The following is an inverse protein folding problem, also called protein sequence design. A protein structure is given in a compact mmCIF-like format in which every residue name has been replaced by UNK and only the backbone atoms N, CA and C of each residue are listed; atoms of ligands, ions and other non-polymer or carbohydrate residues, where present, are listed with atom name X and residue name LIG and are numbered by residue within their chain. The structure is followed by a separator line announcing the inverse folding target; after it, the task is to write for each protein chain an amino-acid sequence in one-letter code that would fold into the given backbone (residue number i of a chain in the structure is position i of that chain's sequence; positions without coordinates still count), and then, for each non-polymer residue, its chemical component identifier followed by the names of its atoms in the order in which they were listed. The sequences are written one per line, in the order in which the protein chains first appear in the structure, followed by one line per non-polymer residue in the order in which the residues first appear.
data_IF_526151922625
#
_entry.id   IF_526151922625
#
_cell.length_a   1.000
_cell.length_b   1.000
_cell.length_c   1.000
_cell.angle_alpha   90.00
_cell.angle_beta   90.00
_cell.angle_gamma   90.00
#
_symmetry.space_group_name_H-M   'P 1'
#
loop_
_entity.id
_entity.type
_entity.pdbx_description
1 polymer ?
#
# COMPACT_ATOMS: atom_id res chain seq x y z
N UNK A 1 -15.46 -21.00 15.66
CA UNK A 1 -13.66 -21.43 15.24
C UNK A 1 -12.99 -19.69 15.64
N UNK A 2 -12.46 -19.54 16.42
CA UNK A 2 -12.02 -18.28 16.99
C UNK A 2 -11.50 -17.77 16.23
N UNK A 3 -11.86 -16.16 16.19
CA UNK A 3 -11.18 -14.84 15.41
C UNK A 3 -10.08 -15.03 15.04
N UNK A 4 -8.99 -15.60 15.67
CA UNK A 4 -7.45 -15.73 15.47
C UNK A 4 -7.56 -16.99 15.07
N UNK A 5 -7.84 -18.04 14.35
CA UNK A 5 -7.62 -18.71 13.44
C UNK A 5 -8.30 -18.15 12.06
N UNK A 6 -9.14 -17.56 12.39
CA UNK A 6 -9.32 -16.89 10.66
C UNK A 6 -8.30 -16.16 10.40
N UNK A 7 -8.03 -15.08 11.42
CA UNK A 7 -6.96 -14.15 11.20
C UNK A 7 -5.68 -14.82 10.66
N UNK A 8 -5.50 -15.93 11.52
CA UNK A 8 -4.12 -16.96 10.78
C UNK A 8 -4.18 -16.96 9.10
N UNK A 9 -5.23 -17.54 9.21
CA UNK A 9 -5.77 -18.14 7.75
C UNK A 9 -5.29 -17.07 6.22
N UNK A 10 -6.18 -15.63 6.82
CA UNK A 10 -6.17 -14.86 5.81
C UNK A 10 -4.54 -14.06 5.75
N UNK A 11 -3.46 -14.09 7.00
CA UNK A 11 -2.37 -13.97 7.41
C UNK A 11 -1.65 -14.75 6.33
N UNK A 12 -1.93 -16.77 6.51
CA UNK A 12 -1.27 -17.46 5.41
C UNK A 12 -1.72 -17.33 4.50
N UNK A 13 -2.53 -16.81 3.75
CA UNK A 13 -3.28 -16.35 1.97
C UNK A 13 -2.46 -15.25 2.10
N UNK A 14 -1.90 -14.10 2.32
CA UNK A 14 -1.46 -12.90 2.32
C UNK A 14 0.07 -13.27 2.06
N UNK A 15 1.12 -14.32 2.98
CA UNK A 15 2.34 -14.37 3.26
C UNK A 15 2.44 -15.80 2.36
N UNK A 16 1.60 -16.60 2.25
CA UNK A 16 1.88 -17.80 1.24
C UNK A 16 2.51 -17.58 -0.01
N UNK A 17 3.87 -17.64 -0.24
CA UNK A 17 4.12 -17.11 -1.85
C UNK A 17 4.25 -16.01 -2.39
N UNK A 18 3.15 -14.95 -1.82
CA UNK A 18 3.27 -13.58 -2.00
C UNK A 18 4.77 -12.72 -1.13
N UNK A 19 4.57 -13.06 -0.05
CA UNK A 19 5.18 -12.73 0.93
C UNK A 19 7.16 -12.17 0.69
N UNK A 20 7.14 -13.48 -0.07
CA UNK A 20 8.82 -13.54 -0.35
C UNK A 20 8.50 -12.56 -1.46
N UNK A 21 8.27 -12.59 -2.24
CA UNK A 21 7.92 -11.39 -3.70
C UNK A 21 8.11 -10.31 -3.70
N UNK A 22 7.59 -10.02 -2.37
CA UNK A 22 7.39 -8.46 -1.64
C UNK A 22 9.06 -8.28 -1.28
N UNK A 23 9.51 -8.94 -0.33
CA UNK A 23 11.02 -9.21 0.34
C UNK A 23 11.70 -9.06 -1.18
N UNK A 24 11.91 -9.41 -2.52
CA UNK A 24 12.56 -9.34 -3.37
C UNK A 24 12.55 -8.21 -4.08
N UNK A 25 10.76 -7.62 -4.12
CA UNK A 25 11.23 -6.58 -4.66
C UNK A 25 11.81 -4.68 -3.75
N UNK A 26 11.93 -5.44 -2.51
CA UNK A 26 13.20 -4.23 -1.76
C UNK A 26 14.52 -4.32 -1.60
N UNK A 27 14.99 -5.70 -2.33
CA UNK A 27 16.41 -6.31 -2.52
C UNK A 27 16.95 -4.95 -3.26
N UNK A 28 16.58 -4.63 -4.48
CA UNK A 28 17.68 -3.96 -4.96
C UNK A 28 17.23 -2.52 -4.62
N UNK A 29 16.58 -1.87 -3.43
CA UNK A 29 16.56 -0.32 -2.58
C UNK A 29 17.02 -0.76 -1.28
N UNK A 30 17.53 -2.35 -0.70
CA UNK A 30 19.14 -2.37 0.52
C UNK A 30 19.86 -2.09 -0.42
N UNK A 31 20.22 -2.74 -1.46
CA UNK A 31 21.73 -3.06 -2.34
C UNK A 31 22.03 -1.63 -2.27
N UNK A 32 20.93 -0.62 -3.17
CA UNK A 32 21.20 0.54 -3.20
C UNK A 32 21.84 1.30 -1.84
N UNK A 33 21.00 1.24 -1.14
CA UNK A 33 21.15 1.72 0.27
C UNK A 33 22.45 1.84 1.41
N UNK A 34 22.60 0.01 0.96
CA UNK A 34 23.93 -0.46 1.28
C UNK A 34 25.59 0.02 0.85
N UNK A 35 24.95 0.37 -0.58
CA UNK A 35 26.02 0.27 -1.37
C UNK A 35 26.79 1.84 -1.62
N UNK A 36 25.43 2.61 -1.40
CA UNK A 36 25.56 4.45 -2.15
C UNK A 36 26.47 4.30 -0.88
N UNK A 37 26.68 4.35 0.42
CA UNK A 37 27.65 5.47 1.17
C UNK A 37 28.62 4.45 1.10
N UNK A 38 29.40 3.40 0.66
CA UNK A 38 30.30 2.86 0.36
C UNK A 38 30.99 2.99 -0.69
N UNK A 39 30.17 3.14 -1.81
CA UNK A 39 31.04 3.10 -3.47
C UNK A 39 30.34 4.29 -4.36
N UNK A 40 29.62 5.02 -3.84
CA UNK A 40 29.33 6.69 -4.44
C UNK A 40 27.72 5.61 -4.78
N UNK A 41 27.11 6.91 -5.52
CA UNK A 41 25.57 6.66 -6.22
C UNK A 41 25.96 5.96 -7.36
N UNK A 42 26.81 6.26 -7.99
CA UNK A 42 26.96 5.56 -9.79
C UNK A 42 26.93 4.38 -9.67
N UNK A 43 27.50 3.67 -8.76
CA UNK A 43 27.99 1.98 -8.53
C UNK A 43 27.26 1.13 -7.75
N UNK A 44 26.48 2.47 -6.68
CA UNK A 44 25.12 1.74 -6.50
C UNK A 44 23.65 1.49 -6.79
N UNK A 45 23.47 2.54 -7.79
CA UNK A 45 22.82 2.50 -8.92
C UNK A 45 22.74 0.92 -9.89
N UNK A 46 23.86 1.26 -10.56
CA UNK A 46 24.31 0.03 -11.35
C UNK A 46 24.22 -1.73 -11.16
N UNK A 47 24.99 -1.24 -9.24
CA UNK A 47 24.32 -2.40 -8.09
C UNK A 47 23.28 -2.70 -8.25
N UNK A 48 22.26 -1.69 -7.89
CA UNK A 48 21.06 -2.60 -7.44
C UNK A 48 20.17 -2.54 -9.10
N UNK A 49 20.83 -2.11 -10.18
CA UNK A 49 20.15 -2.53 -11.29
C UNK A 49 20.34 -4.11 -11.87
N UNK A 50 21.72 -4.08 -11.64
CA UNK A 50 21.96 -5.53 -12.26
C UNK A 50 21.38 -6.57 -11.09
N UNK A 51 21.10 -6.19 -9.84
CA UNK A 51 20.33 -7.15 -8.98
C UNK A 51 19.06 -6.75 -9.51
N UNK A 52 18.40 -6.36 -9.71
CA UNK A 52 16.92 -5.97 -9.90
C UNK A 52 17.01 -6.88 -11.73
N UNK A 53 17.63 -6.77 -12.39
CA UNK A 53 17.95 -7.49 -13.33
C UNK A 53 17.97 -9.14 -13.79
N UNK A 54 18.94 -9.20 -12.50
CA UNK A 54 18.96 -10.55 -11.85
C UNK A 54 17.49 -11.17 -11.67
N UNK A 55 16.97 -11.05 -10.73
CA UNK A 55 15.56 -11.58 -10.74
C UNK A 55 14.43 -11.02 -11.60
N UNK A 56 14.70 -9.87 -12.26
CA UNK A 56 13.59 -10.27 -13.34
C UNK A 56 14.08 -11.34 -14.74
N UNK A 57 15.13 -11.76 -14.68
CA UNK A 57 15.55 -12.89 -15.76
C UNK A 57 14.95 -14.42 -14.56
N UNK A 58 15.24 -14.37 -13.47
CA UNK A 58 15.05 -15.42 -12.81
C UNK A 58 13.34 -15.96 -13.10
N UNK A 59 12.81 -14.47 -12.72
CA UNK A 59 11.38 -14.74 -12.26
C UNK A 59 10.74 -14.91 -14.34
N UNK A 60 11.03 -14.54 -15.12
CA UNK A 60 11.09 -14.77 -16.63
C UNK A 60 11.16 -16.09 -16.58
N UNK A 61 12.06 -16.89 -16.50
CA UNK A 61 12.35 -18.22 -16.24
C UNK A 61 11.16 -19.05 -15.76
N UNK A 62 10.93 -18.73 -14.52
CA UNK A 62 9.98 -19.02 -13.99
C UNK A 62 8.71 -19.15 -14.37
N UNK A 63 8.33 -18.41 -15.71
CA UNK A 63 7.21 -18.20 -16.26
C UNK A 63 6.52 -17.25 -15.86
N UNK A 64 6.77 -16.59 -14.57
CA UNK A 64 5.74 -15.32 -14.35
C UNK A 64 5.34 -14.15 -15.23
N UNK A 65 4.50 -13.59 -14.85
CA UNK A 65 4.04 -12.38 -15.58
C UNK A 65 4.93 -11.42 -15.78
N UNK A 66 5.36 -11.06 -17.51
CA UNK A 66 6.14 -9.89 -17.93
C UNK A 66 5.80 -8.56 -16.67
N UNK A 67 4.85 -8.20 -16.57
CA UNK A 67 4.29 -7.00 -15.71
C UNK A 67 4.91 -7.38 -14.26
N UNK A 68 5.03 -8.53 -13.88
CA UNK A 68 5.57 -7.97 -12.39
C UNK A 68 7.54 -8.61 -12.78
N UNK A 69 7.95 -9.06 -13.44
CA UNK A 69 9.41 -9.12 -13.72
C UNK A 69 10.00 -7.86 -14.26
N UNK A 70 9.20 -7.08 -15.07
CA UNK A 70 9.70 -6.14 -15.63
C UNK A 70 9.06 -4.55 -14.85
N UNK A 71 8.37 -4.96 -13.74
CA UNK A 71 7.85 -3.70 -13.01
C UNK A 71 9.48 -3.32 -11.50
N UNK A 72 9.43 -4.10 -11.66
CA UNK A 72 10.99 -3.93 -10.34
C UNK A 72 11.79 -3.37 -11.62
N UNK A 73 12.69 -3.40 -12.17
CA UNK A 73 13.60 -2.89 -13.14
C UNK A 73 12.81 -1.48 -13.72
N UNK A 74 11.80 -1.26 -14.22
CA UNK A 74 10.69 0.02 -14.84
C UNK A 74 11.26 0.97 -13.31
N UNK A 75 10.97 0.33 -12.07
CA UNK A 75 11.10 1.32 -11.05
C UNK A 75 12.12 1.82 -11.12
N UNK A 76 13.40 0.66 -11.04
CA UNK A 76 14.64 1.31 -10.84
C UNK A 76 14.73 2.36 -12.04
N UNK A 77 14.90 2.08 -13.67
CA UNK A 77 15.29 2.66 -14.46
C UNK A 77 14.66 3.94 -14.12
N UNK A 78 13.07 4.33 -14.03
CA UNK A 78 12.66 5.65 -13.78
C UNK A 78 13.04 6.40 -12.65
N UNK A 79 13.55 5.77 -11.41
CA UNK A 79 14.33 6.46 -10.28
C UNK A 79 15.77 6.65 -11.06
N UNK A 80 16.48 5.95 -11.58
CA UNK A 80 17.64 6.65 -12.48
C UNK A 80 17.26 7.92 -13.29
N UNK A 81 16.61 7.92 -14.06
CA UNK A 81 15.92 8.76 -14.93
C UNK A 81 15.78 10.26 -13.79
N UNK A 82 15.26 9.89 -12.60
CA UNK A 82 15.24 11.02 -11.62
C UNK A 82 16.01 12.31 -11.04
N UNK A 83 17.10 10.93 -11.02
CA UNK A 83 18.42 11.07 -10.25
C UNK A 83 18.85 12.04 -11.39
N UNK A 84 18.72 11.67 -12.66
CA UNK A 84 20.20 12.44 -13.66
C UNK A 84 19.32 13.95 -13.76
N UNK A 85 18.00 13.87 -13.78
CA UNK A 85 16.62 15.42 -14.09
C UNK A 85 17.49 15.92 -12.64
N UNK A 86 17.02 15.67 -11.56
CA UNK A 86 17.35 16.35 -10.29
C UNK A 86 18.73 16.96 -10.04
N UNK A 87 19.54 16.44 -10.74
CA UNK A 87 21.28 16.57 -10.10
C UNK A 87 21.09 16.10 -8.55
N UNK A 88 20.59 15.09 -8.11
CA UNK A 88 20.30 14.69 -6.68
C UNK A 88 20.62 13.55 -6.23
N UNK A 89 20.68 12.93 -6.01
CA UNK A 89 21.09 11.96 -5.34
C UNK A 89 19.39 11.32 -4.42
N UNK A 90 19.28 11.99 -4.04
CA UNK A 90 17.40 11.98 -3.38
C UNK A 90 16.22 11.57 -4.52
N UNK A 91 16.94 11.85 -6.00
CA UNK A 91 15.96 12.06 -7.15
C UNK A 91 15.66 10.71 -7.16
N UNK A 92 16.20 9.81 -6.73
CA UNK A 92 16.13 8.55 -6.81
C UNK A 92 14.76 7.92 -5.70
N UNK A 93 14.39 8.45 -4.98
CA UNK A 93 13.33 8.98 -4.43
C UNK A 93 12.16 9.75 -4.64
N UNK A 94 12.17 10.51 -5.86
CA UNK A 94 10.88 11.18 -6.49
C UNK A 94 9.90 10.32 -7.12
N UNK A 95 9.93 9.43 -7.59
CA UNK A 95 8.49 8.24 -8.10
C UNK A 95 7.93 8.43 -6.93
N UNK A 96 8.60 7.68 -5.77
CA UNK A 96 7.90 7.31 -4.44
C UNK A 96 6.64 8.17 -3.77
N UNK A 97 7.97 9.63 -3.72
CA UNK A 97 7.10 11.01 -3.16
C UNK A 97 5.62 11.32 -4.59
N UNK A 98 5.70 10.88 -5.32
CA UNK A 98 4.61 11.49 -6.37
C UNK A 98 3.74 10.74 -6.24
N UNK A 99 3.83 9.53 -5.90
CA UNK A 99 2.93 8.12 -5.98
C UNK A 99 2.46 8.23 -4.19
N UNK A 100 3.00 8.54 -3.70
CA UNK A 100 2.43 8.89 -2.13
C UNK A 100 1.60 10.31 -1.90
N UNK A 101 1.91 11.26 -2.81
CA UNK A 101 1.12 12.68 -2.86
C UNK A 101 -0.05 12.05 -3.42
N UNK A 102 0.09 11.67 -5.02
CA UNK A 102 -0.82 11.04 -5.55
C UNK A 102 -2.36 10.02 -4.58
N UNK A 103 -1.88 8.98 -4.19
CA UNK A 103 -2.42 8.75 -2.96
C UNK A 103 -3.09 9.19 -1.82
N UNK A 104 -2.53 10.28 -1.39
CA UNK A 104 -3.10 11.42 -0.22
C UNK A 104 -3.92 12.48 -0.90
N UNK A 105 -3.86 13.05 -2.68
CA UNK A 105 -5.39 13.34 -3.12
C UNK A 105 -6.44 12.43 -3.91
N UNK A 106 -6.21 11.13 -3.56
CA UNK A 106 -7.16 9.95 -4.06
C UNK A 106 -7.83 9.99 -2.89
N UNK A 107 -7.12 9.74 -1.37
CA UNK A 107 -7.78 9.43 -0.42
C UNK A 107 -8.97 10.98 -0.02
N UNK A 108 -8.27 11.99 -0.25
CA UNK A 108 -8.74 13.42 0.16
C UNK A 108 -10.37 13.39 -0.75
N UNK A 109 -10.13 13.17 -2.07
CA UNK A 109 -11.01 13.54 -3.15
C UNK A 109 -11.83 12.48 -2.98
N UNK A 110 -11.52 11.30 -2.85
CA UNK A 110 -12.65 10.24 -2.71
C UNK A 110 -13.89 10.51 -1.49
N UNK A 111 -13.02 10.47 -0.50
CA UNK A 111 -14.10 11.19 0.55
C UNK A 111 -14.62 12.44 0.62
N UNK A 112 -14.52 13.36 -0.03
CA UNK A 112 -15.42 14.57 -0.55
C UNK A 112 -16.36 14.38 -1.26
N UNK A 113 -15.99 13.29 -2.14
CA UNK A 113 -17.29 12.71 -2.86
C UNK A 113 -17.98 12.03 -2.03
N UNK A 114 -17.86 11.85 -0.65
CA UNK A 114 -18.45 10.79 -0.50
C UNK A 114 -18.38 9.35 -1.32
N UNK A 115 -17.26 8.62 -1.91
CA UNK A 115 -16.97 7.37 -2.19
C UNK A 115 -15.74 7.46 -1.95
N UNK A 116 -15.38 7.05 -1.09
CA UNK A 116 -13.98 6.62 0.29
C UNK A 116 -12.92 5.58 -0.90
N UNK A 117 -11.85 5.89 -0.95
CA UNK A 117 -10.99 4.78 -1.74
C UNK A 117 -10.63 3.40 -1.27
N UNK A 118 -11.00 3.28 0.29
CA UNK A 118 -10.98 2.06 1.11
C UNK A 118 -12.56 1.48 0.51
N UNK A 119 -13.49 2.19 0.56
CA UNK A 119 -14.46 1.27 -0.36
C UNK A 119 -14.44 0.78 -1.82
N UNK A 120 -13.82 1.62 -2.89
CA UNK A 120 -13.31 0.72 -3.88
C UNK A 120 -12.52 -0.45 -3.40
N UNK A 121 -11.44 -0.08 -3.15
CA UNK A 121 -10.41 -1.55 -2.83
C UNK A 121 -10.78 -2.45 -2.17
N UNK A 122 -11.92 -2.74 -1.33
CA UNK A 122 -12.29 -3.31 -0.65
C UNK A 122 -13.62 -4.02 -1.65
N UNK A 123 -14.36 -2.82 -2.49
CA UNK A 123 -15.15 -3.43 -3.39
C UNK A 123 -14.42 -4.27 -4.81
N UNK A 124 -13.21 -4.12 -5.43
CA UNK A 124 -12.09 -4.63 -6.21
C UNK A 124 -12.46 -6.26 -5.88
N UNK A 125 -11.77 -6.03 -4.32
CA UNK A 125 -11.30 -7.78 -3.96
C UNK A 125 -11.98 -8.31 -3.01
N UNK A 126 -13.30 -8.00 -2.84
CA UNK A 126 -14.80 -8.76 -2.36
C UNK A 126 -15.37 -8.97 -3.43
N UNK A 127 -15.81 -7.97 -4.23
CA UNK A 127 -17.00 -7.63 -5.50
C UNK A 127 -18.47 -8.15 -4.56
N UNK A 128 -18.55 -7.38 -3.42
CA UNK A 128 -19.49 -6.99 -2.60
C UNK A 128 -20.56 -6.03 -3.75
N UNK A 129 -21.71 -5.70 -3.33
CA UNK A 129 -22.59 -4.94 -4.36
C UNK A 129 -22.57 -3.45 -3.50
N UNK A 130 -21.97 -2.49 -4.97
CA UNK A 130 -21.69 -1.35 -4.90
C UNK A 130 -22.73 -0.52 -4.53
N UNK A 131 -23.59 -0.69 -4.13
CA UNK A 131 -24.42 0.34 -3.53
C UNK A 131 -24.82 -0.43 -2.09
N UNK A 132 -23.77 -1.14 -1.74
CA UNK A 132 -24.04 -1.55 0.35
C UNK A 132 -22.93 -0.55 0.41
N UNK A 133 -21.73 -0.52 -0.09
CA UNK A 133 -20.77 0.52 0.21
C UNK A 133 -21.38 1.83 0.28
N UNK A 134 -22.35 2.64 -0.24
CA UNK A 134 -23.02 4.07 -0.32
C UNK A 134 -23.93 4.08 0.48
N UNK A 135 -24.29 2.77 1.62
CA UNK A 135 -25.68 3.00 2.51
C UNK A 135 -25.44 3.82 3.20
N UNK A 136 -26.32 4.66 3.88
CA UNK A 136 -26.35 5.66 5.02
C UNK A 136 -25.52 5.29 6.15
N UNK A 137 -25.83 4.30 6.39
CA UNK A 137 -24.85 3.39 7.78
C UNK A 137 -23.89 2.25 7.83
N UNK A 138 -23.22 2.59 6.41
CA UNK A 138 -22.24 1.53 6.24
C UNK A 138 -20.93 2.55 5.63
N UNK A 139 -21.46 3.75 5.00
CA UNK A 139 -20.55 4.49 4.16
C UNK A 139 -19.63 5.18 5.14
N UNK A 140 -20.23 5.73 6.51
CA UNK A 140 -18.99 6.40 7.99
C UNK A 140 -17.76 5.60 7.55
N UNK A 141 -18.10 4.56 8.21
CA UNK A 141 -17.30 3.48 8.75
C UNK A 141 -15.95 3.30 7.29
N UNK A 142 -16.32 3.46 5.97
CA UNK A 142 -15.41 3.41 4.61
C UNK A 142 -14.40 5.07 4.81
N UNK A 143 -14.94 6.53 5.28
CA UNK A 143 -15.09 7.43 5.34
C UNK A 143 -13.80 7.26 6.08
N UNK A 144 -14.31 7.61 7.40
CA UNK A 144 -13.56 7.49 8.39
C UNK A 144 -12.36 6.86 8.19
N UNK A 145 -12.05 5.63 8.08
CA UNK A 145 -11.01 4.17 7.49
C UNK A 145 -10.21 5.37 6.28
N UNK A 146 -10.61 5.98 5.78
CA UNK A 146 -10.04 6.48 4.52
C UNK A 146 -9.31 7.61 4.76
N UNK A 147 -10.24 8.74 5.80
CA UNK A 147 -9.69 9.65 6.57
C UNK A 147 -7.75 9.30 7.39
N UNK A 148 -8.31 8.07 8.22
CA UNK A 148 -6.94 7.61 8.84
C UNK A 148 -5.89 7.37 7.92
N UNK A 149 -5.89 6.49 6.86
CA UNK A 149 -5.44 6.39 5.74
C UNK A 149 -4.62 7.94 5.25
N UNK A 150 -5.65 8.27 4.92
CA UNK A 150 -5.02 10.00 4.21
C UNK A 150 -4.27 10.56 5.55
N UNK A 151 -4.55 10.40 6.65
CA UNK A 151 -3.58 11.76 7.65
C UNK A 151 -2.21 10.88 7.60
N UNK A 152 -2.58 8.99 7.96
CA UNK A 152 -1.01 8.19 7.71
C UNK A 152 0.42 8.88 6.92
N UNK A 153 -0.56 8.48 5.71
CA UNK A 153 0.28 8.52 4.35
C UNK A 153 0.50 10.20 4.49
N UNK A 154 -0.48 11.61 4.44
CA UNK A 154 0.17 12.85 5.05
C UNK A 154 1.30 12.82 5.67
N UNK A 155 1.31 12.37 7.04
CA UNK A 155 2.29 12.62 8.14
C UNK A 155 3.75 11.59 7.23
N UNK A 156 3.33 10.93 6.98
CA UNK A 156 4.53 10.37 5.85
C UNK A 156 5.19 10.71 5.05
N UNK A 157 4.46 11.52 3.87
CA UNK A 157 4.75 12.28 2.76
C UNK A 157 5.87 13.22 3.33
N UNK A 158 5.29 13.99 4.35
CA UNK A 158 5.69 15.54 4.86
C UNK A 158 6.90 14.92 5.11
N UNK A 159 7.71 13.72 6.34
CA UNK A 159 8.75 13.13 6.98
C UNK A 159 9.46 13.22 5.43
N UNK A 160 8.66 12.27 5.02
CA UNK A 160 9.79 11.88 3.67
C UNK A 160 10.26 13.24 2.30
N UNK A 161 9.29 14.46 2.02
CA UNK A 161 9.69 15.24 1.72
C UNK A 161 11.03 16.10 2.15
N UNK A 162 10.35 16.51 3.47
CA UNK A 162 11.13 17.19 4.38
C UNK A 162 13.09 16.13 4.54
N UNK A 163 13.13 14.94 4.50
CA UNK A 163 14.19 14.51 4.04
C UNK A 163 15.05 14.54 3.04
N UNK A 164 14.18 14.55 1.81
CA UNK A 164 14.30 14.80 0.19
C UNK A 164 15.17 16.02 0.39
N UNK A 165 14.66 17.17 1.10
CA UNK A 165 14.96 18.72 0.84
C UNK A 165 16.02 18.57 1.29
N UNK A 166 16.54 17.92 2.17
CA UNK A 166 17.89 17.65 3.01
C UNK A 166 19.02 17.11 2.48
N UNK A 167 17.96 16.36 0.99
CA UNK A 167 19.22 15.12 0.61
C UNK A 167 19.92 14.31 1.11
N UNK A 168 19.06 13.96 2.14
CA UNK A 168 19.47 12.64 3.36
C UNK A 168 19.13 11.61 2.65
N UNK A 169 19.61 10.67 2.17
CA UNK A 169 19.54 9.79 0.88
C UNK A 169 19.38 8.36 1.42
N UNK A 170 20.10 8.47 2.65
CA UNK A 170 19.96 6.99 4.04
C UNK A 170 18.84 6.96 4.93
N UNK A 171 18.75 8.47 5.33
CA UNK A 171 17.75 8.77 5.93
C UNK A 171 16.40 8.45 5.53
N UNK A 172 16.00 8.95 3.89
CA UNK A 172 14.97 8.49 3.17
C UNK A 172 14.72 6.99 3.07
N UNK A 173 15.78 6.07 2.52
CA UNK A 173 16.15 5.05 2.24
C UNK A 173 15.37 4.35 3.98
N UNK A 174 15.77 4.53 4.93
CA UNK A 174 15.67 4.02 6.21
C UNK A 174 14.02 3.98 6.43
N UNK A 175 13.53 5.13 6.05
CA UNK A 175 11.87 5.88 6.25
C UNK A 175 11.48 4.70 5.75
N UNK A 176 11.65 4.56 4.11
CA UNK A 176 11.09 3.84 3.38
C UNK A 176 10.88 2.56 3.06
N UNK A 177 12.40 1.69 4.52
CA UNK A 177 11.97 0.59 4.93
C UNK A 177 10.99 0.39 5.81
N UNK A 178 11.14 0.86 6.88
CA UNK A 178 10.84 1.44 7.99
C UNK A 178 8.69 1.71 7.76
N UNK A 179 8.82 2.97 7.40
CA UNK A 179 7.38 3.51 7.01
C UNK A 179 6.26 2.81 5.56
N UNK A 180 7.18 1.99 4.99
CA UNK A 180 6.45 0.86 4.09
C UNK A 180 5.64 0.27 4.90
N UNK A 181 6.45 -1.06 3.89
CA UNK A 181 5.51 -2.37 3.92
C UNK A 181 5.32 -2.48 5.30
N UNK A 182 5.84 -2.69 6.50
CA UNK A 182 5.72 -2.92 7.70
C UNK A 182 4.84 -2.12 8.84
N UNK A 183 4.51 -0.56 8.41
CA UNK A 183 4.06 0.56 8.89
C UNK A 183 2.45 0.44 7.86
N UNK A 184 2.47 -0.40 6.58
CA UNK A 184 1.07 -0.52 6.21
C UNK A 184 0.43 -1.47 6.21
N UNK A 185 1.22 -2.70 6.75
CA UNK A 185 0.52 -3.63 7.56
C UNK A 185 -0.21 -3.53 8.83
N UNK A 186 0.43 -2.71 9.62
CA UNK A 186 0.07 -2.15 10.61
C UNK A 186 -1.05 -1.35 10.77
N UNK A 187 -1.37 -0.44 10.04
CA UNK A 187 -2.15 0.41 9.52
C UNK A 187 -3.62 -0.36 8.96
N UNK A 188 -3.19 -1.21 8.31
CA UNK A 188 -4.20 -2.20 7.45
C UNK A 188 -4.79 -3.14 8.62
N UNK A 189 -4.22 -3.75 9.72
CA UNK A 189 -4.64 -4.40 10.78
C UNK A 189 -4.81 -3.46 11.47
N UNK A 190 -4.78 -2.37 11.83
CA UNK A 190 -5.70 -1.38 13.15
C UNK A 190 -6.93 -0.45 12.10
N UNK A 191 -7.13 -0.36 11.06
CA UNK A 191 -8.06 -0.02 10.43
C UNK A 191 -9.01 -0.83 9.91
N UNK A 192 -8.55 -2.54 9.81
CA UNK A 192 -9.45 -3.66 9.62
C UNK A 192 -10.19 -3.59 10.76
N UNK A 193 -10.17 -3.97 11.82
CA UNK A 193 -10.44 -3.83 13.14
C UNK A 193 -11.14 -2.77 13.46
N UNK A 194 -10.98 -1.85 13.35
CA UNK A 194 -11.54 -0.43 13.43
C UNK A 194 -13.32 -0.62 12.80
N UNK A 195 -12.57 -0.91 11.31
CA UNK A 195 -13.99 -1.04 10.57
C UNK A 195 -14.59 -2.19 10.41
N UNK A 196 -14.32 -3.16 11.48
CA UNK A 196 -15.65 -3.84 12.08
C UNK A 196 -16.66 -3.49 13.38
N UNK A 197 -15.41 -2.68 14.16
CA UNK A 197 -16.15 -2.60 15.09
C UNK A 197 -17.19 -1.01 14.71
N UNK A 198 -16.82 -0.18 14.00
CA UNK A 198 -17.81 1.06 13.35
C UNK A 198 -19.06 0.33 12.84
N UNK A 199 -19.01 -0.39 11.84
CA UNK A 199 -19.90 -1.07 10.81
C UNK A 199 -20.61 -1.67 12.25
N UNK A 200 -20.47 -2.90 12.85
CA UNK A 200 -21.21 -3.07 13.80
C UNK A 200 -21.82 -2.13 15.11
N UNK A 201 -21.52 -0.86 15.47
CA UNK A 201 -22.13 0.49 15.82
C UNK A 201 -22.99 1.24 15.18
N UNK A 202 -22.63 1.34 13.60
CA UNK A 202 -23.63 1.83 12.73
C UNK A 202 -25.06 1.11 12.46
N UNK A 203 -24.97 -0.19 13.19
CA UNK A 203 -26.28 -0.72 12.72
C UNK A 203 -26.69 -0.84 11.55
N UNK A 204 -26.07 -1.09 10.72
CA UNK A 204 -26.00 -1.08 9.10
C UNK A 204 -26.70 -2.77 8.32
N UNK A 205 -26.89 -2.87 7.48
CA UNK A 205 -27.50 -4.06 6.98
C UNK A 205 -25.64 -4.74 6.49
N UNK A 206 -26.29 -6.02 6.83
CA UNK A 206 -25.08 -6.73 6.24
C UNK A 206 -25.09 -7.10 4.64
N UNK A 207 -23.43 -7.80 4.00
CA UNK A 207 -24.04 -7.99 2.71
C UNK A 207 -24.93 -8.27 2.21
N UNK A 208 -25.37 -9.68 2.78
CA UNK A 208 -26.51 -10.46 2.80
C UNK A 208 -27.70 -9.84 2.84
N UNK A 209 -28.66 -9.18 3.85
CA UNK A 209 -29.27 -8.68 4.02
C UNK A 209 -29.91 -7.01 3.08
N UNK A 210 -28.78 -6.71 2.51
CA UNK A 210 -28.60 -5.94 1.31
C UNK A 210 -29.27 -6.63 0.51
N UNK A 211 -28.62 -7.16 -0.23
CA UNK A 211 -28.64 -7.96 -1.17
C UNK A 211 -29.91 -8.87 -1.46
N UNK A 212 -30.74 -8.89 -0.31
CA UNK A 212 -32.09 -9.58 -0.10
C UNK A 212 -33.44 -8.62 0.37
N UNK A 213 -33.08 -7.34 0.31
CA UNK A 213 -33.87 -6.29 0.64
C UNK A 213 -34.12 -5.98 1.50
N UNK A 214 -33.83 -6.70 2.77
CA UNK A 214 -34.55 -7.15 4.01
C UNK A 214 -34.14 -5.46 4.85
N UNK A 215 -35.75 -5.31 5.37
CA UNK A 215 -36.07 -4.04 6.19
C UNK A 215 -35.20 -4.50 7.61
N UNK A 216 -34.61 -3.29 8.48
CA UNK A 216 -34.53 -3.01 9.68
C UNK A 216 -35.69 -3.48 10.79
N UNK A 217 -35.29 -4.43 11.61
CA UNK A 217 -34.06 -4.31 12.00
C UNK A 217 -32.81 -5.50 11.85
N UNK A 218 -32.06 -4.89 11.46
CA UNK A 218 -31.09 -5.28 11.09
C UNK A 218 -30.07 -5.95 11.67
N UNK A 219 -29.14 -7.38 11.11
CA UNK A 219 -28.02 -8.11 12.17
C UNK A 219 -27.26 -7.04 12.00
N UNK A 220 -26.18 -6.67 11.21
CA UNK A 220 -25.16 -5.94 10.72
C UNK A 220 -24.25 -7.07 9.76
N UNK A 221 -23.25 -6.40 9.60
CA UNK A 221 -21.75 -7.22 9.09
C UNK A 221 -21.33 -7.24 10.36
N UNK A 222 -21.11 -8.63 10.25
CA UNK A 222 -20.40 -9.13 11.43
C UNK A 222 -18.97 -9.86 10.71
N UNK A 223 -18.69 -9.75 9.37
CA UNK A 223 -17.39 -10.38 8.66
C UNK A 223 -17.24 -9.98 7.63
N UNK A 224 -15.74 -9.26 7.59
CA UNK A 224 -14.87 -8.59 6.18
C UNK A 224 -15.53 -7.23 6.52
N UNK A 225 -15.03 -6.23 6.19
CA UNK A 225 -14.65 -5.00 5.90
C UNK A 225 -14.37 -4.42 4.53
#
# INVERSE_FOLDING_TARGET
MSRIKELQEEFKLVFSGRGARLLDSFLPLLVFLVANPLVGINYALWGSLAVAGLFAAYRLFQKESLVYSLGGLGGILLAAVFVNLSGSESGFFLPGLISGAITVVLCVVTVAINRPLVAWTSYIARRWPLGWYWHSQVLPAYNEVTIAWAVAFSIRLALEFWLFQQDAVNELGATRVILGWPFTVILLIATYLYGLWRLDRLAGPSVEEFKTGKEPPWEGQKRGF
#
